data_IF_569043585997
#
_entry.id   IF_569043585997
#
_cell.length_a   1.000
_cell.length_b   1.000
_cell.length_c   1.000
_cell.angle_alpha   90.00
_cell.angle_beta   90.00
_cell.angle_gamma   90.00
#
_symmetry.space_group_name_H-M   'P 1'
#
loop_
_entity.id
_entity.type
_entity.pdbx_description
1 polymer ?
2 non-polymer ?
3 water ?
#
# COMPACT_ATOMS: atom_id res chain seq x y z
N UNK A 1 -35.78 1.12 -26.31
CA UNK A 1 -34.56 0.30 -26.56
C UNK A 1 -34.51 -0.91 -25.63
N UNK A 2 -34.56 -2.10 -26.23
CA UNK A 2 -34.51 -3.36 -25.51
C UNK A 2 -33.37 -4.14 -26.10
N UNK A 3 -32.68 -4.89 -25.25
CA UNK A 3 -31.54 -5.66 -25.70
C UNK A 3 -31.35 -6.86 -24.78
N UNK A 4 -31.28 -8.07 -25.36
CA UNK A 4 -31.09 -9.27 -24.54
C UNK A 4 -29.74 -9.19 -23.81
N UNK A 5 -29.64 -9.84 -22.66
CA UNK A 5 -28.41 -9.88 -21.89
C UNK A 5 -27.23 -10.39 -22.75
N UNK A 6 -26.04 -9.83 -22.53
CA UNK A 6 -24.83 -10.26 -23.23
C UNK A 6 -23.70 -10.22 -22.19
N UNK A 7 -22.66 -11.01 -22.41
CA UNK A 7 -21.54 -11.04 -21.48
C UNK A 7 -20.31 -11.48 -22.23
N UNK A 8 -19.17 -10.96 -21.80
CA UNK A 8 -17.91 -11.31 -22.39
C UNK A 8 -16.87 -11.42 -21.30
N UNK A 9 -16.01 -12.42 -21.39
CA UNK A 9 -14.95 -12.56 -20.42
C UNK A 9 -13.60 -12.51 -21.13
N UNK A 10 -12.56 -12.18 -20.42
CA UNK A 10 -11.24 -12.19 -20.94
C UNK A 10 -10.45 -13.16 -20.04
N UNK A 11 -9.38 -13.74 -20.56
CA UNK A 11 -8.61 -14.66 -19.72
C UNK A 11 -8.14 -13.90 -18.47
N UNK A 12 -7.87 -14.65 -17.41
CA UNK A 12 -7.46 -14.08 -16.13
C UNK A 12 -6.12 -13.38 -16.21
N UNK A 13 -6.01 -12.24 -15.55
CA UNK A 13 -4.77 -11.46 -15.56
C UNK A 13 -4.29 -11.24 -14.12
N UNK A 14 -2.99 -11.38 -13.89
CA UNK A 14 -2.47 -11.17 -12.55
C UNK A 14 -2.08 -9.72 -12.52
N UNK A 15 -2.61 -9.00 -11.56
CA UNK A 15 -2.26 -7.63 -11.50
C UNK A 15 -1.00 -7.50 -10.66
N UNK A 16 -0.61 -6.27 -10.44
CA UNK A 16 0.58 -5.99 -9.67
C UNK A 16 0.23 -5.14 -8.46
N UNK A 17 -0.31 -5.82 -7.46
CA UNK A 17 -0.69 -5.22 -6.19
C UNK A 17 0.42 -5.54 -5.21
N UNK A 18 0.99 -4.50 -4.63
CA UNK A 18 2.06 -4.63 -3.69
C UNK A 18 1.68 -4.20 -2.28
N UNK A 19 2.41 -4.76 -1.33
CA UNK A 19 2.26 -4.44 0.09
C UNK A 19 3.64 -4.12 0.72
N UNK A 20 3.75 -2.99 1.42
CA UNK A 20 4.93 -2.71 2.20
C UNK A 20 4.37 -3.04 3.59
N UNK A 21 4.75 -4.21 4.15
CA UNK A 21 4.23 -4.57 5.48
C UNK A 21 4.79 -3.71 6.63
N UNK A 22 3.92 -3.39 7.60
CA UNK A 22 4.34 -2.62 8.75
C UNK A 22 3.66 -3.09 10.04
N UNK A 23 4.32 -2.79 11.16
CA UNK A 23 3.80 -3.08 12.49
C UNK A 23 4.07 -1.78 13.27
N UNK A 24 3.12 -1.36 14.09
CA UNK A 24 3.24 -0.16 14.90
C UNK A 24 2.72 -0.44 16.30
N UNK A 25 3.47 -0.01 17.32
CA UNK A 25 3.05 -0.25 18.70
C UNK A 25 3.38 0.96 19.57
N UNK A 26 2.78 0.97 20.76
CA UNK A 26 3.00 2.06 21.69
C UNK A 26 1.71 2.30 22.44
N UNK A 27 1.81 2.92 23.61
CA UNK A 27 0.61 3.18 24.41
C UNK A 27 0.69 4.59 25.00
N UNK A 28 -0.23 5.48 24.62
CA UNK A 28 -1.34 5.25 23.69
C UNK A 28 -0.89 4.92 22.26
N UNK A 29 -1.85 4.50 21.44
CA UNK A 29 -1.55 4.14 20.07
C UNK A 29 -0.99 5.37 19.36
N UNK A 30 0.13 5.19 18.67
CA UNK A 30 0.78 6.30 17.95
C UNK A 30 0.01 6.84 16.75
N UNK A 31 0.21 8.11 16.43
CA UNK A 31 -0.39 8.61 15.20
C UNK A 31 0.71 8.30 14.19
N UNK A 32 0.33 8.21 12.92
CA UNK A 32 1.24 7.81 11.85
C UNK A 32 1.33 8.74 10.68
N UNK A 33 2.45 8.69 9.96
CA UNK A 33 2.58 9.53 8.78
C UNK A 33 3.57 8.81 7.88
N UNK A 34 3.23 8.67 6.61
CA UNK A 34 4.12 8.04 5.63
C UNK A 34 4.85 9.12 4.87
N UNK A 35 6.12 8.87 4.56
CA UNK A 35 6.89 9.78 3.72
C UNK A 35 7.38 8.92 2.56
N UNK A 36 7.46 9.52 1.39
CA UNK A 36 7.99 8.88 0.19
C UNK A 36 9.13 9.80 -0.21
N UNK A 37 10.36 9.27 -0.26
CA UNK A 37 11.56 10.07 -0.55
C UNK A 37 11.62 11.35 0.30
N UNK A 38 11.25 11.23 1.57
CA UNK A 38 11.33 12.40 2.44
C UNK A 38 10.14 13.35 2.48
N UNK A 39 9.23 13.26 1.52
CA UNK A 39 8.08 14.16 1.54
C UNK A 39 6.83 13.41 1.94
N UNK A 40 5.87 14.14 2.49
CA UNK A 40 4.62 13.54 2.90
C UNK A 40 3.98 12.84 1.71
N UNK A 41 3.52 11.62 1.96
CA UNK A 41 2.88 10.83 0.93
C UNK A 41 1.39 11.04 1.08
N UNK A 42 0.76 11.54 0.03
CA UNK A 42 -0.68 11.76 0.07
C UNK A 42 -1.30 10.47 -0.44
N UNK A 43 -2.10 9.84 0.40
CA UNK A 43 -2.71 8.59 0.00
C UNK A 43 -3.78 8.84 -1.05
N UNK A 44 -3.88 7.89 -1.99
CA UNK A 44 -4.83 7.93 -3.10
C UNK A 44 -5.54 6.59 -3.19
N UNK A 45 -6.18 6.32 -4.33
CA UNK A 45 -6.89 5.05 -4.51
C UNK A 45 -5.93 3.95 -5.00
N UNK A 46 -4.73 4.37 -5.40
CA UNK A 46 -3.72 3.43 -5.88
C UNK A 46 -2.67 3.20 -4.81
N UNK A 47 -2.59 4.13 -3.85
CA UNK A 47 -1.60 4.07 -2.76
C UNK A 47 -2.30 4.37 -1.45
N UNK A 48 -2.53 3.35 -0.62
CA UNK A 48 -3.24 3.60 0.64
C UNK A 48 -2.85 2.63 1.77
N UNK A 49 -3.21 3.00 2.99
CA UNK A 49 -2.88 2.20 4.16
C UNK A 49 -4.01 1.24 4.45
N UNK A 50 -3.65 0.03 4.84
CA UNK A 50 -4.62 -1.01 5.12
C UNK A 50 -4.15 -1.77 6.35
N UNK A 51 -4.98 -1.80 7.38
CA UNK A 51 -4.64 -2.51 8.60
C UNK A 51 -5.20 -3.92 8.61
N UNK A 52 -4.46 -4.85 9.18
CA UNK A 52 -4.96 -6.21 9.30
C UNK A 52 -5.68 -6.21 10.65
N UNK A 53 -6.91 -6.73 10.68
CA UNK A 53 -7.73 -6.79 11.88
C UNK A 53 -6.94 -7.05 13.17
N UNK A 54 -7.20 -6.24 14.21
CA UNK A 54 -6.57 -6.31 15.53
C UNK A 54 -6.43 -7.71 16.10
N UNK A 55 -5.29 -7.96 16.74
CA UNK A 55 -5.02 -9.27 17.35
C UNK A 55 -5.60 -9.34 18.77
N UNK A 56 -5.64 -10.55 19.32
CA UNK A 56 -6.17 -10.79 20.66
C UNK A 56 -5.29 -10.18 21.76
N UNK A 57 -5.80 -9.12 22.39
CA UNK A 57 -5.10 -8.41 23.46
C UNK A 57 -3.88 -7.59 23.01
N UNK A 58 -3.19 -8.05 21.97
CA UNK A 58 -2.02 -7.34 21.45
C UNK A 58 -2.35 -5.85 21.31
N UNK A 59 -1.38 -5.00 21.64
CA UNK A 59 -1.56 -3.56 21.54
C UNK A 59 -1.04 -3.09 20.17
N UNK A 60 -0.14 -3.88 19.62
CA UNK A 60 0.46 -3.64 18.32
C UNK A 60 -0.52 -3.82 17.14
N UNK A 61 -0.36 -2.98 16.13
CA UNK A 61 -1.17 -3.00 14.92
C UNK A 61 -0.26 -3.45 13.77
N UNK A 62 -0.82 -4.21 12.83
CA UNK A 62 -0.08 -4.72 11.67
C UNK A 62 -0.82 -4.26 10.42
N UNK A 63 -0.11 -4.09 9.31
CA UNK A 63 -0.78 -3.67 8.09
C UNK A 63 0.08 -3.58 6.84
N UNK A 64 -0.47 -2.96 5.80
CA UNK A 64 0.24 -2.76 4.56
C UNK A 64 0.09 -1.37 4.04
N UNK A 65 1.16 -0.85 3.45
CA UNK A 65 0.98 0.36 2.67
C UNK A 65 0.69 -0.41 1.36
N UNK A 66 -0.47 -0.18 0.76
CA UNK A 66 -0.82 -0.84 -0.49
C UNK A 66 -0.55 0.03 -1.71
N UNK A 67 0.07 -0.56 -2.73
CA UNK A 67 0.37 0.15 -3.97
C UNK A 67 -0.19 -0.72 -5.10
N UNK A 68 -1.12 -0.18 -5.88
CA UNK A 68 -1.69 -0.93 -7.00
C UNK A 68 -1.07 -0.42 -8.29
N UNK A 69 -0.47 -1.31 -9.07
CA UNK A 69 0.11 -0.88 -10.36
C UNK A 69 1.23 0.16 -10.26
N UNK A 70 2.16 -0.04 -9.31
CA UNK A 70 3.25 0.92 -9.17
C UNK A 70 4.23 0.74 -10.34
N UNK A 71 4.90 1.83 -10.71
CA UNK A 71 5.89 1.80 -11.79
C UNK A 71 7.16 2.47 -11.26
N UNK A 72 8.14 2.71 -12.12
CA UNK A 72 9.39 3.31 -11.69
C UNK A 72 9.22 4.66 -10.96
N UNK A 73 8.09 5.31 -11.17
CA UNK A 73 7.80 6.60 -10.54
C UNK A 73 7.56 6.44 -9.04
N UNK A 74 7.34 5.20 -8.61
CA UNK A 74 7.07 4.94 -7.21
C UNK A 74 8.36 4.42 -6.54
N UNK A 75 9.47 4.45 -7.26
CA UNK A 75 10.74 3.96 -6.70
C UNK A 75 11.25 4.91 -5.62
N UNK A 76 11.88 4.36 -4.59
CA UNK A 76 12.42 5.23 -3.56
C UNK A 76 12.26 4.77 -2.13
N UNK A 77 12.49 5.70 -1.21
CA UNK A 77 12.38 5.38 0.21
C UNK A 77 10.97 5.61 0.70
N UNK A 78 10.44 4.64 1.44
CA UNK A 78 9.13 4.78 2.07
C UNK A 78 9.44 4.75 3.57
N UNK A 79 8.97 5.78 4.28
CA UNK A 79 9.21 5.90 5.70
C UNK A 79 7.91 6.00 6.45
N UNK A 80 7.77 5.19 7.49
CA UNK A 80 6.58 5.30 8.32
C UNK A 80 7.07 5.99 9.60
N UNK A 81 6.41 7.09 9.94
CA UNK A 81 6.72 7.84 11.15
C UNK A 81 5.63 7.53 12.17
N UNK A 82 5.98 7.28 13.43
CA UNK A 82 4.94 7.06 14.45
C UNK A 82 5.26 7.99 15.62
N UNK A 83 4.24 8.53 16.28
CA UNK A 83 4.49 9.40 17.41
C UNK A 83 3.38 9.30 18.43
N UNK A 84 3.77 9.31 19.69
CA UNK A 84 2.82 9.30 20.79
C UNK A 84 3.40 10.15 21.92
N UNK A 85 2.65 10.32 23.02
CA UNK A 85 3.13 11.12 24.14
C UNK A 85 4.53 10.76 24.69
N UNK A 86 4.93 9.50 24.57
CA UNK A 86 6.21 9.07 25.12
C UNK A 86 7.40 8.91 24.17
N UNK A 87 7.24 9.28 22.89
CA UNK A 87 8.37 9.15 21.99
C UNK A 87 7.99 9.11 20.52
N UNK A 88 8.99 9.09 19.65
CA UNK A 88 8.71 9.04 18.22
C UNK A 88 9.59 7.94 17.64
N UNK A 89 9.24 7.47 16.46
CA UNK A 89 10.07 6.44 15.86
C UNK A 89 9.82 6.47 14.38
N UNK A 90 10.70 5.80 13.64
CA UNK A 90 10.54 5.74 12.20
C UNK A 90 11.25 4.51 11.68
N UNK A 91 10.78 4.04 10.54
CA UNK A 91 11.42 2.92 9.88
C UNK A 91 11.35 3.22 8.40
N UNK A 92 12.40 2.88 7.65
CA UNK A 92 12.38 3.15 6.24
C UNK A 92 12.95 1.97 5.47
N UNK A 93 12.39 1.73 4.30
CA UNK A 93 12.91 0.71 3.41
C UNK A 93 12.97 1.31 2.02
N UNK A 94 13.79 0.70 1.18
CA UNK A 94 13.90 1.14 -0.20
C UNK A 94 13.02 0.20 -1.03
N UNK A 95 12.30 0.74 -2.01
CA UNK A 95 11.44 -0.09 -2.87
C UNK A 95 11.59 0.33 -4.34
N UNK A 96 11.65 -0.66 -5.23
CA UNK A 96 11.75 -0.38 -6.66
C UNK A 96 10.71 -1.26 -7.37
N UNK A 97 10.02 -0.71 -8.36
CA UNK A 97 9.01 -1.47 -9.08
C UNK A 97 9.44 -1.47 -10.54
N UNK A 98 10.18 -2.50 -10.91
CA UNK A 98 10.69 -2.58 -12.26
C UNK A 98 9.95 -3.57 -13.17
N UNK A 99 8.74 -3.96 -12.80
CA UNK A 99 7.96 -4.87 -13.64
C UNK A 99 7.57 -4.11 -14.91
N UNK A 100 7.11 -4.85 -15.92
CA UNK A 100 6.73 -4.24 -17.20
C UNK A 100 5.71 -3.15 -16.95
N UNK A 101 6.14 -1.89 -17.06
CA UNK A 101 5.24 -0.76 -16.83
C UNK A 101 4.16 -0.62 -17.91
N UNK A 102 4.27 -1.37 -19.00
CA UNK A 102 3.29 -1.25 -20.08
C UNK A 102 2.30 -2.40 -20.19
N UNK A 103 2.39 -3.37 -19.29
CA UNK A 103 1.50 -4.51 -19.30
C UNK A 103 0.05 -4.02 -19.19
N UNK A 104 -0.88 -4.78 -19.76
CA UNK A 104 -2.31 -4.43 -19.70
C UNK A 104 -2.85 -4.46 -18.26
N UNK A 105 -3.56 -3.39 -17.88
CA UNK A 105 -4.16 -3.27 -16.55
C UNK A 105 -5.69 -3.18 -16.59
N UNK A 106 -6.37 -4.17 -16.01
CA UNK A 106 -7.84 -4.28 -15.94
C UNK A 106 -8.48 -3.15 -15.14
N UNK A 107 -7.91 -2.85 -13.98
CA UNK A 107 -8.43 -1.79 -13.14
C UNK A 107 -7.79 -0.47 -13.57
N UNK A 108 -7.54 -0.29 -14.79
X LIG B 1 -1.31 7.79 7.99
X LIG B 1 -2.34 6.80 7.75
X LIG B 1 -1.10 8.81 6.84
X LIG B 1 -1.99 8.59 5.74
X LIG B 1 0.34 8.79 6.32
X LIG B 1 0.70 9.94 5.51
#
# INVERSE_FOLDING_TARGET
SHMPASVQLHTAVEMHHWCIPFSVDGQPAPSLRWLFNGSVLNETSFIFTEFLEPAANETVRHGCLRLNQPTHVNNGNYTLLAANPFGQASASIMAAFMDNPFEFNPEDPIPDTNSTSGDPVEKKDE
GOL C1 O1 C2 O2 C3 O3
#
